data_IF_551091232542
#
_entry.id   IF_551091232542
#
_cell.length_a   1.000
_cell.length_b   1.000
_cell.length_c   1.000
_cell.angle_alpha   90.00
_cell.angle_beta   90.00
_cell.angle_gamma   90.00
#
_symmetry.space_group_name_H-M   'P 1'
#
loop_
_entity.id
_entity.type
_entity.pdbx_description
1 polymer ?
#
# COMPACT_ATOMS: atom_id res chain seq x y z
N UNK A 1 -2.83 15.88 14.13
CA UNK A 1 -1.91 15.91 13.82
C UNK A 1 -1.73 17.39 12.98
N UNK A 2 -0.14 17.87 12.89
CA UNK A 2 0.30 18.76 11.62
C UNK A 2 0.89 17.95 10.68
N UNK A 3 1.23 18.97 9.34
CA UNK A 3 1.66 18.15 8.20
C UNK A 3 2.90 17.35 8.38
N UNK A 4 3.57 17.57 9.12
CA UNK A 4 5.52 16.63 9.38
C UNK A 4 4.48 15.43 9.66
N UNK A 5 3.67 15.30 10.85
CA UNK A 5 3.60 13.97 11.26
C UNK A 5 2.71 13.43 10.48
N UNK A 6 1.69 13.65 9.81
CA UNK A 6 0.94 13.77 8.37
C UNK A 6 1.78 12.78 7.55
N UNK A 7 3.07 13.86 7.20
CA UNK A 7 3.99 12.84 6.58
C UNK A 7 4.50 11.50 6.71
N UNK A 8 4.81 11.35 8.21
CA UNK A 8 5.51 10.05 8.61
C UNK A 8 4.64 9.03 8.75
N UNK A 9 3.11 9.41 8.66
CA UNK A 9 2.17 8.45 9.19
C UNK A 9 1.82 8.12 7.61
N UNK A 10 1.74 8.89 6.69
CA UNK A 10 1.69 8.48 5.24
C UNK A 10 2.38 7.28 4.71
N UNK A 11 3.61 7.34 5.14
CA UNK A 11 5.05 6.44 5.00
C UNK A 11 4.56 5.10 5.62
N UNK A 12 4.05 4.97 6.62
CA UNK A 12 3.51 3.84 7.25
C UNK A 12 1.90 3.28 6.48
N UNK A 13 1.36 4.14 6.62
CA UNK A 13 -0.13 3.97 5.66
C UNK A 13 0.17 3.11 4.47
N UNK A 14 1.11 3.69 3.69
CA UNK A 14 1.88 3.39 2.30
C UNK A 14 1.99 1.58 2.30
N UNK A 15 2.73 1.39 3.08
CA UNK A 15 2.89 0.07 3.53
C UNK A 15 2.18 -1.06 4.54
N UNK A 16 0.85 -0.48 4.79
CA UNK A 16 -0.14 -1.02 5.76
C UNK A 16 0.33 -1.00 7.36
N UNK A 17 1.39 -0.25 7.81
CA UNK A 17 1.77 -0.36 9.40
C UNK A 17 1.25 0.41 9.87
N UNK A 18 0.11 1.05 9.62
CA UNK A 18 -0.86 2.05 10.76
C UNK A 18 -2.01 0.80 11.67
N UNK A 19 -1.69 1.32 13.07
CA UNK A 19 -2.61 0.33 13.67
C UNK A 19 -3.99 1.02 13.43
N UNK A 20 -4.78 0.31 13.84
CA UNK A 20 -6.49 0.81 13.39
C UNK A 20 -6.88 1.91 14.16
N UNK A 21 -6.71 2.87 15.26
CA UNK A 21 -6.76 3.56 15.75
C UNK A 21 -5.83 4.81 14.70
N UNK A 22 -5.11 4.49 14.37
CA UNK A 22 -4.42 5.64 13.37
C UNK A 22 -4.43 5.53 12.51
N UNK A 23 -5.10 4.74 11.87
CA UNK A 23 -5.28 4.78 11.12
C UNK A 23 -6.65 5.98 10.71
N UNK A 24 -7.47 5.83 11.76
CA UNK A 24 -8.44 6.69 12.00
C UNK A 24 -7.85 8.05 11.70
N UNK A 25 -7.30 8.46 12.75
CA UNK A 25 -6.52 9.86 13.19
C UNK A 25 -6.07 10.01 11.43
N UNK A 26 -5.16 9.65 10.98
CA UNK A 26 -4.48 9.26 9.49
C UNK A 26 -5.80 9.64 8.71
N UNK A 27 -6.89 9.02 8.38
CA UNK A 27 -8.04 9.51 7.19
C UNK A 27 -8.68 10.78 7.79
N UNK A 28 -8.85 10.90 8.80
CA UNK A 28 -9.13 12.59 9.10
C UNK A 28 -8.21 13.49 8.55
N UNK A 29 -7.04 13.49 9.04
CA UNK A 29 -5.88 14.21 8.14
C UNK A 29 -5.39 14.30 6.55
N UNK A 30 -6.10 13.24 6.61
CA UNK A 30 -5.58 13.34 4.83
C UNK A 30 -7.12 13.81 4.14
N UNK A 31 -8.48 13.69 4.73
CA UNK A 31 -9.05 14.42 4.62
C UNK A 31 -8.84 15.95 4.40
N UNK A 32 -8.08 16.23 5.72
CA UNK A 32 -7.89 17.71 5.94
C UNK A 32 -6.78 18.23 5.24
N UNK A 33 -5.78 17.69 5.21
CA UNK A 33 -4.80 18.19 3.56
C UNK A 33 -4.84 17.98 2.44
N UNK A 34 -6.17 17.38 1.95
CA UNK A 34 -6.67 17.43 0.65
C UNK A 34 -6.12 16.72 -0.46
N UNK A 35 -6.05 17.56 -1.11
CA UNK A 35 -4.92 17.58 -2.07
C UNK A 35 -3.52 17.55 -2.14
N UNK A 36 -2.91 18.72 -1.12
CA UNK A 36 -1.68 18.30 -0.86
C UNK A 36 -0.95 16.79 -0.27
N UNK A 37 -2.15 16.75 0.78
CA UNK A 37 -1.98 15.23 0.99
C UNK A 37 -1.61 13.99 0.16
N UNK A 38 -2.68 13.79 -0.79
CA UNK A 38 -3.10 13.02 -1.49
C UNK A 38 -1.53 13.16 -2.69
N UNK A 39 -1.18 14.15 -2.83
CA UNK A 39 -0.18 14.43 -3.56
C UNK A 39 1.53 13.84 -2.62
N UNK A 40 1.02 13.94 -1.96
CA UNK A 40 2.54 13.41 -0.75
C UNK A 40 2.27 11.42 -0.76
N UNK A 41 0.82 11.16 -1.05
CA UNK A 41 0.86 10.18 -0.48
C UNK A 41 1.16 9.14 -1.91
N UNK A 42 0.86 9.57 -2.96
CA UNK A 42 1.07 9.35 -4.41
C UNK A 42 2.72 9.08 -4.45
N UNK A 43 3.37 9.99 -3.73
CA UNK A 43 4.89 10.10 -3.88
C UNK A 43 5.47 8.65 -2.78
N UNK A 44 4.98 8.74 -1.93
CA UNK A 44 5.26 7.44 -0.86
C UNK A 44 4.51 6.05 -1.76
N UNK A 45 3.40 5.81 -2.58
CA UNK A 45 3.09 4.54 -3.45
C UNK A 45 4.46 4.50 -4.13
N UNK A 46 4.76 5.67 -5.16
CA UNK A 46 5.60 5.47 -5.97
C UNK A 46 7.10 5.32 -5.26
N UNK A 47 7.68 5.60 -4.43
CA UNK A 47 8.59 5.25 -3.99
C UNK A 47 8.62 3.70 -3.60
N UNK A 48 7.54 3.45 -2.56
CA UNK A 48 7.23 1.82 -2.26
C UNK A 48 7.19 0.96 -3.47
N UNK A 49 6.42 1.13 -4.45
CA UNK A 49 6.77 0.56 -5.90
C UNK A 49 8.23 0.27 -6.49
N UNK A 50 9.06 1.16 -6.55
CA UNK A 50 10.44 1.10 -7.15
C UNK A 50 10.74 0.43 -6.16
N UNK A 51 10.93 0.71 -5.19
CA UNK A 51 11.69 0.03 -3.85
C UNK A 51 11.50 -2.02 -4.54
N UNK A 52 9.94 -1.71 -4.25
CA UNK A 52 9.52 -3.55 -4.35
C UNK A 52 10.53 -4.28 -5.50
N UNK A 53 10.51 -3.44 -6.65
CA UNK A 53 10.89 -3.49 -8.36
C UNK A 53 12.24 -3.57 -7.97
N UNK A 54 13.02 -3.03 -6.72
CA UNK A 54 14.60 -2.87 -6.90
C UNK A 54 15.04 -4.03 -5.93
N UNK A 55 14.18 -5.03 -5.52
CA UNK A 55 14.19 -5.92 -4.20
C UNK A 55 14.59 -7.24 -5.28
N UNK A 56 15.20 -8.11 -5.15
CA UNK A 56 15.50 -9.40 -5.10
C UNK A 56 14.63 -9.91 -5.33
N UNK A 57 13.81 -10.81 -6.41
CA UNK A 57 12.47 -11.48 -6.04
C UNK A 57 12.86 -13.15 -5.39
N UNK A 58 11.81 -12.74 -4.02
CA UNK A 58 12.09 -14.09 -3.38
C UNK A 58 11.41 -15.21 -4.53
N UNK A 59 12.42 -16.34 -4.22
CA UNK A 59 12.07 -17.64 -5.11
C UNK A 59 10.89 -17.79 -5.43
N UNK A 60 10.10 -17.41 -6.43
CA UNK A 60 8.31 -17.88 -6.73
C UNK A 60 7.95 -19.21 -6.63
N UNK A 61 7.49 -19.39 -5.44
CA UNK A 61 6.88 -20.62 -5.10
C UNK A 61 5.67 -21.41 -6.04
N UNK A 62 6.07 -22.33 -6.89
CA UNK A 62 5.60 -22.78 -8.06
C UNK A 62 3.67 -23.27 -7.42
N UNK A 63 4.37 -23.62 -6.05
CA UNK A 63 2.70 -24.31 -5.81
C UNK A 63 1.75 -22.90 -5.33
N UNK A 64 1.96 -22.00 -5.16
CA UNK A 64 1.32 -20.52 -5.34
C UNK A 64 0.91 -20.19 -6.37
N UNK A 65 1.79 -20.41 -7.46
CA UNK A 65 1.45 -20.11 -8.67
C UNK A 65 0.39 -21.30 -9.42
N UNK A 66 0.42 -22.29 -9.26
CA UNK A 66 -0.40 -23.14 -9.61
C UNK A 66 -1.57 -23.20 -9.09
N UNK A 67 -1.73 -22.74 -7.74
CA UNK A 67 -3.24 -22.50 -7.20
C UNK A 67 -3.55 -21.21 -7.82
N UNK A 68 -3.09 -20.05 -7.91
CA UNK A 68 -3.74 -18.59 -8.77
C UNK A 68 -4.01 -19.09 -9.78
N UNK A 69 -3.49 -20.12 -10.87
CA UNK A 69 -3.64 -19.78 -11.85
C UNK A 69 -5.05 -20.93 -12.21
N UNK A 70 -5.47 -22.17 -10.92
CA UNK A 70 -6.53 -22.94 -10.68
C UNK A 70 -7.39 -21.48 -10.65
N UNK A 71 -7.52 -21.38 -9.50
CA UNK A 71 -8.68 -19.85 -9.16
C UNK A 71 -9.34 -19.11 -10.31
N UNK A 72 -7.97 -18.24 -11.27
CA UNK A 72 -8.29 -17.89 -12.63
C UNK A 72 -9.43 -18.56 -13.49
N UNK A 73 -8.68 -19.78 -13.38
CA UNK A 73 -9.56 -20.75 -14.35
C UNK A 73 -11.17 -21.21 -13.94
N UNK A 74 -11.59 -21.47 -12.60
CA UNK A 74 -12.73 -21.63 -11.89
C UNK A 74 -13.70 -20.41 -12.45
N UNK A 75 -12.60 -18.97 -12.21
CA UNK A 75 -13.66 -17.82 -12.20
C UNK A 75 -13.84 -17.61 -13.70
N UNK A 76 -13.16 -18.19 -15.14
CA UNK A 76 -13.75 -18.26 -16.57
C UNK A 76 -14.48 -18.87 -17.08
N UNK A 77 -14.78 -20.48 -15.84
CA UNK A 77 -15.84 -21.41 -16.68
C UNK A 77 -16.98 -21.63 -16.11
N UNK A 78 -17.16 -20.33 -14.63
CA UNK A 78 -18.86 -20.15 -14.10
C UNK A 78 -18.66 -18.38 -14.83
#
# INVERSE_FOLDING_TARGET
>A
MNFSEFQNQARLYVIGALEPEELEEFENARTKFGKKGEDFITKCYALHEAFALSLRPAKASSAIKDRLMAMVKAKKEA
#
